data_IF_938712192262
#
_entry.id   IF_938712192262
#
_cell.length_a   1.000
_cell.length_b   1.000
_cell.length_c   1.000
_cell.angle_alpha   90.00
_cell.angle_beta   90.00
_cell.angle_gamma   90.00
#
_symmetry.space_group_name_H-M   'P 1'
#
loop_
_entity.id
_entity.type
_entity.pdbx_description
1 polymer ?
#
# COMPACT_ATOMS: atom_id res chain seq x y z
N UNK A 1 13.66 2.61 -9.27
CA UNK A 1 13.81 1.82 -7.85
C UNK A 1 14.35 0.51 -7.41
N UNK A 2 14.37 -0.16 -8.24
CA UNK A 2 14.90 -1.68 -8.10
C UNK A 2 16.28 -1.34 -8.66
N UNK A 3 16.91 -1.06 -9.64
CA UNK A 3 18.38 -0.86 -9.27
C UNK A 3 19.03 0.12 -9.14
N UNK A 4 18.24 1.52 -8.79
CA UNK A 4 18.97 2.21 -7.81
C UNK A 4 19.15 1.33 -5.88
N UNK A 5 18.04 0.66 -5.55
CA UNK A 5 17.85 -0.16 -4.43
C UNK A 5 19.70 -1.31 -4.74
N UNK A 6 19.61 -1.68 -5.64
CA UNK A 6 20.45 -2.73 -5.80
C UNK A 6 22.01 -2.14 -5.74
N UNK A 7 22.23 -0.73 -6.64
CA UNK A 7 23.30 0.20 -6.43
C UNK A 7 23.52 0.55 -5.14
N UNK A 8 22.78 1.03 -4.33
CA UNK A 8 22.52 1.14 -2.89
C UNK A 8 23.55 0.52 -1.90
N UNK A 9 22.67 -1.07 -1.90
CA UNK A 9 23.30 -1.90 -1.77
C UNK A 9 24.75 -2.54 -1.63
N UNK A 10 24.74 -2.71 -3.04
CA UNK A 10 26.18 -3.00 -3.47
C UNK A 10 27.39 -1.54 -3.04
N UNK A 11 27.29 -0.74 -2.82
CA UNK A 11 27.92 0.41 -2.81
C UNK A 11 28.32 0.20 -1.13
N UNK A 12 27.22 0.22 0.15
CA UNK A 12 27.40 0.22 0.73
C UNK A 12 28.10 -1.20 2.04
N UNK A 13 27.63 -2.00 0.51
CA UNK A 13 28.45 -4.00 0.97
C UNK A 13 30.26 -3.55 0.76
N UNK A 14 30.35 -3.20 -0.16
CA UNK A 14 31.99 -2.51 -0.67
C UNK A 14 32.58 -1.38 0.41
N UNK A 15 31.86 -0.75 0.89
CA UNK A 15 32.24 0.23 1.52
C UNK A 15 32.45 -0.66 2.92
N UNK A 16 31.76 -1.35 3.79
CA UNK A 16 31.58 -1.75 5.15
C UNK A 16 32.85 -2.79 4.76
N UNK A 17 33.19 -3.89 3.57
CA UNK A 17 34.37 -4.44 3.57
C UNK A 17 35.44 -4.24 2.96
N UNK A 18 35.47 -3.25 2.22
CA UNK A 18 36.82 -2.49 2.61
C UNK A 18 37.28 -1.92 3.53
N UNK A 19 36.54 -0.76 4.55
CA UNK A 19 36.94 -0.01 5.73
C UNK A 19 37.69 -1.49 6.63
N UNK A 20 36.50 -2.65 6.55
CA UNK A 20 37.13 -3.87 7.65
C UNK A 20 38.61 -4.85 7.14
N UNK A 21 38.46 -4.11 6.10
CA UNK A 21 39.78 -4.96 5.67
C UNK A 21 40.92 -3.84 6.02
N UNK A 22 40.58 -2.83 5.34
CA UNK A 22 41.60 -1.10 6.14
C UNK A 22 41.77 -1.71 7.51
N UNK A 23 41.23 -1.81 8.49
CA UNK A 23 41.05 -2.09 10.24
C UNK A 23 42.25 -3.15 10.07
N UNK A 24 41.93 -4.25 9.08
CA UNK A 24 42.52 -5.62 9.84
C UNK A 24 44.25 -4.85 9.49
N UNK A 25 44.78 -4.62 7.78
CA UNK A 25 45.45 -4.11 7.82
C UNK A 25 46.31 -3.22 8.76
N UNK A 26 45.76 -2.49 9.18
CA UNK A 26 46.36 -1.04 10.05
C UNK A 26 46.85 -1.96 11.46
N UNK A 27 45.83 -2.97 11.92
CA UNK A 27 45.84 -3.47 13.23
C UNK A 27 47.27 -4.35 13.70
N UNK A 28 48.08 -4.57 12.22
CA UNK A 28 49.23 -5.06 12.48
C UNK A 28 50.38 -4.35 12.69
N UNK A 29 50.46 -4.69 14.08
CA UNK A 29 51.24 -3.64 14.57
C UNK A 29 52.86 -3.43 14.42
N UNK A 30 53.74 -2.76 13.36
CA UNK A 30 55.04 -2.99 12.93
C UNK A 30 55.79 -1.74 13.47
N UNK A 31 55.69 -0.50 14.15
CA UNK A 31 56.33 0.93 14.13
C UNK A 31 55.35 1.50 15.68
N UNK A 32 56.30 1.87 16.90
CA UNK A 32 55.59 2.15 18.02
C UNK A 32 55.04 3.86 18.00
N UNK A 33 56.10 4.71 16.96
CA UNK A 33 55.83 6.23 16.33
C UNK A 33 54.93 5.94 15.40
N UNK A 34 53.78 5.60 14.90
CA UNK A 34 52.93 5.40 13.96
C UNK A 34 51.30 5.05 14.64
N UNK A 35 51.41 4.16 15.65
CA UNK A 35 50.31 3.69 16.60
C UNK A 35 48.88 5.36 16.66
N UNK A 36 49.68 6.26 17.50
CA UNK A 36 48.49 7.10 17.05
C UNK A 36 47.80 7.52 15.63
N UNK A 37 48.10 7.52 14.88
CA UNK A 37 47.66 7.86 13.74
C UNK A 37 46.90 7.29 13.13
N UNK A 38 47.75 5.54 13.24
CA UNK A 38 46.87 4.19 12.77
C UNK A 38 45.40 4.07 13.74
N UNK A 39 45.59 4.43 15.09
CA UNK A 39 44.08 4.18 15.65
C UNK A 39 43.18 5.67 15.18
N UNK A 40 43.71 6.73 15.01
CA UNK A 40 43.04 7.68 14.01
C UNK A 40 41.95 7.10 12.93
N UNK A 41 42.87 6.70 12.25
CA UNK A 41 42.57 5.90 10.71
C UNK A 41 41.37 4.87 10.98
N UNK A 42 41.60 3.91 12.11
CA UNK A 42 40.83 3.01 12.71
C UNK A 42 39.44 3.34 13.19
N UNK A 43 39.47 4.47 13.59
CA UNK A 43 38.62 4.90 14.06
C UNK A 43 37.42 5.59 12.78
N UNK A 44 38.29 6.33 11.70
CA UNK A 44 37.51 6.33 10.65
C UNK A 44 36.52 5.37 10.01
N UNK A 45 37.58 4.42 9.90
CA UNK A 45 37.09 3.44 9.31
C UNK A 45 35.87 2.42 9.90
N UNK A 46 36.11 2.12 10.99
CA UNK A 46 34.74 2.26 11.78
C UNK A 46 33.61 3.01 11.80
N UNK A 47 33.66 4.36 12.01
CA UNK A 47 32.57 5.42 11.83
C UNK A 47 31.95 4.88 10.59
N UNK A 48 32.95 4.99 9.11
CA UNK A 48 32.40 4.39 7.69
C UNK A 48 31.42 3.13 8.02
N UNK A 49 31.69 2.10 8.70
CA UNK A 49 31.49 1.17 8.49
C UNK A 49 29.66 0.92 9.36
N UNK A 50 29.81 2.28 10.26
CA UNK A 50 28.77 2.07 11.02
C UNK A 50 27.85 2.81 10.22
N UNK A 51 28.20 3.91 9.61
CA UNK A 51 27.27 4.64 8.66
C UNK A 51 26.63 3.62 7.36
N UNK A 52 27.29 3.27 6.75
CA UNK A 52 26.77 2.29 5.97
C UNK A 52 25.98 0.91 6.38
N UNK A 53 25.93 0.95 7.71
CA UNK A 53 25.22 -0.55 7.86
C UNK A 53 23.80 0.66 8.26
N UNK A 54 23.71 1.52 8.90
CA UNK A 54 22.47 2.59 8.98
C UNK A 54 21.97 2.52 7.55
N UNK A 55 22.88 2.71 6.61
CA UNK A 55 22.35 3.39 5.32
C UNK A 55 21.81 2.17 4.41
N UNK A 56 21.74 0.65 5.08
CA UNK A 56 21.28 -0.65 4.56
C UNK A 56 20.43 -0.63 5.79
N UNK A 57 20.29 -0.34 6.62
CA UNK A 57 18.92 -0.63 8.07
C UNK A 57 17.46 -0.04 6.98
N UNK A 58 18.10 1.52 6.72
CA UNK A 58 17.37 2.36 6.24
C UNK A 58 16.63 1.39 4.82
N UNK A 59 17.73 1.18 3.98
CA UNK A 59 16.93 0.35 2.80
C UNK A 59 16.17 -0.66 2.65
N UNK A 60 16.37 -1.28 3.70
CA UNK A 60 15.56 -2.21 4.15
C UNK A 60 14.27 -1.90 4.89
N UNK A 61 14.05 -0.95 5.42
CA UNK A 61 12.58 -0.13 6.23
C UNK A 61 11.98 0.19 4.57
N UNK A 62 12.79 1.34 3.53
CA UNK A 62 11.95 1.86 2.29
C UNK A 62 11.57 0.42 1.85
N UNK A 63 12.04 -0.59 1.61
CA UNK A 63 11.55 -1.75 0.63
C UNK A 63 10.33 -2.46 1.50
N UNK A 64 10.55 -2.54 2.94
CA UNK A 64 9.48 -2.92 4.17
C UNK A 64 7.71 -2.11 3.41
N UNK A 65 8.60 -0.61 3.63
CA UNK A 65 6.83 0.22 3.78
C UNK A 65 6.65 0.26 2.06
N UNK A 66 7.38 0.16 0.66
CA UNK A 66 7.17 0.27 -0.46
C UNK A 66 6.17 -1.24 -0.72
N UNK A 67 6.50 -2.44 -0.03
CA UNK A 67 5.50 -3.54 -0.45
C UNK A 67 4.16 -3.49 0.44
N UNK A 68 4.21 -3.04 1.92
CA UNK A 68 3.32 -2.95 2.48
C UNK A 68 1.98 -1.88 1.91
N UNK A 69 2.78 -0.57 1.56
CA UNK A 69 1.97 -0.14 0.83
C UNK A 69 1.22 -0.30 -1.06
N UNK A 70 2.30 -1.35 -1.64
CA UNK A 70 1.46 -1.51 -2.80
C UNK A 70 0.50 -2.89 -2.56
N UNK A 71 0.40 -3.29 -1.31
CA UNK A 71 -1.13 -4.33 -0.72
C UNK A 71 -2.12 -3.28 -0.45
N UNK A 72 -2.30 -2.16 -0.13
CA UNK A 72 -2.56 -1.26 0.55
C UNK A 72 -3.55 -0.84 -1.22
N UNK A 73 -2.47 -0.25 -2.07
CA UNK A 73 -3.47 0.35 -3.40
C UNK A 73 -4.06 -1.16 -4.54
N UNK A 74 -3.88 -2.07 -4.08
CA UNK A 74 -4.70 -3.00 -4.63
C UNK A 74 -5.73 -3.56 -4.17
N UNK A 75 -6.00 -3.51 -2.71
CA UNK A 75 -7.18 -3.37 -2.14
C UNK A 75 -8.24 -2.29 -1.86
N UNK A 76 -7.46 -1.19 -2.05
CA UNK A 76 -8.60 -0.04 -2.52
C UNK A 76 -9.05 -0.21 -3.85
N UNK A 77 -8.24 -0.39 -5.08
CA UNK A 77 -8.91 -0.77 -6.08
C UNK A 77 -10.07 -1.72 -6.43
N UNK A 78 -10.09 -2.90 -5.96
CA UNK A 78 -10.64 -4.08 -5.61
C UNK A 78 -11.66 -3.47 -4.38
N UNK A 79 -11.71 -2.40 -3.48
CA UNK A 79 -13.10 -1.84 -2.83
C UNK A 79 -14.12 -1.16 -3.48
N UNK A 80 -13.20 -0.04 -4.67
CA UNK A 80 -13.65 0.74 -5.51
C UNK A 80 -14.56 -0.23 -6.58
N UNK A 81 -13.77 -0.84 -7.30
CA UNK A 81 -14.62 -1.73 -8.26
C UNK A 81 -16.06 -2.44 -7.26
N UNK A 82 -15.59 -2.90 -6.11
CA UNK A 82 -16.82 -3.42 -5.30
C UNK A 82 -17.85 -2.49 -5.27
N UNK A 83 -17.78 -1.49 -4.69
CA UNK A 83 -18.69 0.09 -4.49
C UNK A 83 -19.15 0.90 -5.75
N UNK A 84 -18.78 0.52 -6.88
CA UNK A 84 -19.20 0.61 -8.19
C UNK A 84 -20.35 -0.68 -8.94
N UNK A 85 -19.81 -1.89 -8.19
CA UNK A 85 -20.65 -3.28 -8.98
C UNK A 85 -21.91 -2.87 -8.00
N UNK A 86 -21.77 -2.53 -6.71
CA UNK A 86 -23.00 -2.27 -5.67
C UNK A 86 -23.93 -1.22 -5.75
N UNK A 87 -23.17 -0.19 -6.33
CA UNK A 87 -24.18 1.27 -6.72
C UNK A 87 -24.60 0.13 -7.98
N UNK A 88 -24.25 0.41 -9.06
CA UNK A 88 -24.58 -0.36 -10.16
C UNK A 88 -26.24 -1.03 -9.86
N UNK A 89 -25.82 -2.05 -9.39
CA UNK A 89 -27.07 -3.07 -8.39
C UNK A 89 -27.85 -2.66 -8.12
N UNK A 90 -27.93 -1.37 -7.04
CA UNK A 90 -28.62 -0.54 -6.22
C UNK A 90 -29.43 0.03 -7.12
N UNK A 91 -28.98 0.51 -8.48
CA UNK A 91 -29.97 1.49 -9.12
C UNK A 91 -30.79 0.53 -10.36
N UNK A 92 -30.10 -0.89 -10.17
CA UNK A 92 -31.13 -1.87 -10.99
C UNK A 92 -32.50 -1.83 -10.02
N UNK A 93 -31.81 -2.25 -9.09
CA UNK A 93 -33.36 -2.99 -7.93
C UNK A 93 -33.71 -1.27 -8.23
N UNK A 94 -33.57 -0.42 -7.16
CA UNK A 94 -34.53 0.90 -7.72
C UNK A 94 -35.33 1.04 -8.89
N UNK A 95 -34.92 0.63 -10.20
CA UNK A 95 -35.30 1.22 -11.16
C UNK A 95 -36.91 0.33 -10.79
N UNK A 96 -36.32 -1.38 -11.11
CA UNK A 96 -37.33 -2.39 -10.59
C UNK A 96 -38.71 -2.01 -9.70
N UNK A 97 -38.18 -1.53 -8.45
CA UNK A 97 -39.18 -1.79 -7.66
C UNK A 97 -39.87 -0.05 -8.07
N UNK A 98 -39.99 0.96 -8.99
CA UNK A 98 -40.27 2.07 -9.52
C UNK A 98 -40.93 1.80 -10.59
N UNK A 99 -40.98 0.63 -11.49
CA UNK A 99 -41.57 0.14 -12.37
C UNK A 99 -42.93 -0.78 -11.62
N UNK A 100 -42.75 -1.75 -10.45
CA UNK A 100 -43.33 -2.50 -10.15
C UNK A 100 -44.73 -1.52 -9.25
N UNK A 101 -44.54 -0.37 -8.58
CA UNK A 101 -44.90 0.19 -8.02
C UNK A 101 -45.89 1.15 -9.36
N UNK A 102 -45.10 1.44 -10.09
CA UNK A 102 -46.33 1.95 -11.48
C UNK A 102 -47.54 1.56 -11.16
N UNK A 103 -46.67 -0.34 -12.23
CA UNK A 103 -47.35 -1.12 -12.50
C UNK A 103 -48.69 -1.38 -11.33
N UNK A 104 -48.39 -1.83 -9.87
CA UNK A 104 -49.65 -1.55 -9.12
C UNK A 104 -50.33 -0.31 -8.73
N UNK A 105 -50.01 0.98 -9.33
CA UNK A 105 -50.72 1.89 -9.07
C UNK A 105 -51.84 2.02 -10.26
N UNK A 106 -51.50 1.71 -11.24
CA UNK A 106 -52.03 1.27 -12.79
C UNK A 106 -53.34 0.30 -12.44
N UNK A 107 -52.78 -0.96 -11.64
CA UNK A 107 -53.94 -1.92 -11.92
C UNK A 107 -55.15 -1.77 -10.56
N UNK A 108 -54.35 -1.19 -9.56
CA UNK A 108 -55.37 -0.29 -8.41
C UNK A 108 -56.48 0.45 -8.65
N UNK A 109 -55.72 1.76 -9.80
CA UNK A 109 -56.33 2.97 -10.40
C UNK A 109 -57.72 1.98 -11.25
N UNK A 110 -57.40 0.45 -12.26
CA UNK A 110 -58.05 0.22 -12.78
C UNK A 110 -59.26 -0.64 -11.70
N UNK A 111 -58.88 -1.21 -11.00
CA UNK A 111 -60.00 -1.68 -10.18
C UNK A 111 -60.85 -0.89 -9.35
N UNK A 112 -60.23 0.06 -8.91
CA UNK A 112 -61.16 1.07 -8.35
C UNK A 112 -62.28 2.01 -8.86
N UNK A 113 -61.90 1.81 -10.84
CA UNK A 113 -62.52 2.12 -11.42
C UNK A 113 -63.83 1.67 -11.91
N UNK A 114 -63.01 0.12 -12.51
CA UNK A 114 -64.36 -0.81 -12.00
C UNK A 114 -65.65 -0.86 -11.04
N UNK A 115 -64.74 -1.18 -9.94
CA UNK A 115 -65.62 -0.70 -8.26
C UNK A 115 -66.91 0.01 -8.36
N UNK A 116 -66.14 1.36 -8.76
CA UNK A 116 -67.41 2.46 -8.88
C UNK A 116 -68.41 2.28 -9.71
N UNK A 117 -67.76 1.68 -11.16
CA UNK A 117 -69.23 1.83 -12.05
C UNK A 117 -69.79 0.30 -12.20
N UNK A 118 -69.85 -0.54 -11.13
CA UNK A 118 -70.21 -1.78 -10.42
C UNK A 118 -71.54 -1.47 -9.68
N UNK A 119 -72.69 -2.28 -10.20
CA UNK A 119 -74.10 -2.06 -9.61
C UNK A 119 -73.84 -2.94 -8.18
N UNK A 120 -73.00 -3.38 -8.16
CA UNK A 120 -72.58 -4.46 -6.50
C UNK A 120 -72.14 -3.03 -5.53
N UNK A 121 -71.97 -1.68 -5.71
CA UNK A 121 -71.39 -0.25 -4.52
C UNK A 121 -72.18 -0.79 -3.71
N UNK A 122 -71.35 -0.52 -2.59
CA UNK A 122 -71.92 -0.73 -0.82
C UNK A 122 -71.82 0.75 -0.89
N UNK A 123 -72.92 1.61 -0.64
CA UNK A 123 -73.17 2.95 -0.10
C UNK A 123 -72.07 2.88 1.20
N UNK A 124 -71.99 4.19 1.75
CA UNK A 124 -70.87 4.18 2.72
C UNK A 124 -72.09 4.14 4.00
#
# INVERSE_FOLDING_TARGET
>A
MAEEYRQRLDNNVEKIVENFKEIIRTSQIRDKTNTTRECFQNHIHATTIVQATESLLKLVAEIKMAVALGDFEGMNQTIDSRIDEYSKRRDEVNTQIRHLKSDVSSALFELEAHYYQSEWRTPP
#
